data_IF_760289029065
#
_entry.id   IF_760289029065
#
_cell.length_a   1.000
_cell.length_b   1.000
_cell.length_c   1.000
_cell.angle_alpha   90.00
_cell.angle_beta   90.00
_cell.angle_gamma   90.00
#
_symmetry.space_group_name_H-M   'P 1'
#
loop_
_entity.id
_entity.type
_entity.pdbx_description
1 polymer ?
#
# COMPACT_ATOMS: atom_id res chain seq x y z
N UNK A 1 -60.56 -57.20 -14.68
CA UNK A 1 -59.47 -56.87 -15.37
C UNK A 1 -59.21 -56.04 -14.84
N UNK A 2 -57.73 -56.62 -14.23
CA UNK A 2 -56.96 -55.47 -13.36
C UNK A 2 -56.09 -54.90 -14.44
N UNK A 3 -56.30 -53.28 -14.04
CA UNK A 3 -55.03 -52.54 -13.96
C UNK A 3 -55.43 -50.71 -13.19
N UNK A 4 -54.75 -51.14 -11.78
CA UNK A 4 -53.48 -50.62 -11.50
C UNK A 4 -53.73 -48.71 -11.52
N UNK A 5 -53.75 -48.53 -9.97
CA UNK A 5 -53.68 -46.86 -9.37
C UNK A 5 -52.43 -46.83 -9.55
N UNK A 6 -52.15 -45.76 -10.32
CA UNK A 6 -50.59 -44.74 -10.32
C UNK A 6 -50.80 -44.15 -8.76
N UNK A 7 -49.74 -44.36 -8.51
CA UNK A 7 -49.15 -43.74 -7.07
C UNK A 7 -48.15 -42.81 -7.77
N UNK A 8 -48.63 -41.34 -7.40
CA UNK A 8 -47.36 -40.20 -7.37
C UNK A 8 -46.35 -40.61 -6.71
N UNK A 9 -44.62 -41.41 -6.85
CA UNK A 9 -44.22 -41.36 -5.65
C UNK A 9 -43.21 -39.88 -5.95
N UNK A 10 -43.49 -39.42 -5.24
CA UNK A 10 -42.70 -38.05 -4.80
C UNK A 10 -40.76 -38.48 -4.39
N UNK A 11 -40.64 -38.46 -5.52
CA UNK A 11 -39.01 -38.42 -5.56
C UNK A 11 -38.69 -37.37 -4.72
N UNK A 12 -38.37 -37.83 -3.34
CA UNK A 12 -37.06 -36.51 -2.46
C UNK A 12 -36.02 -37.00 -3.16
N UNK A 13 -35.55 -36.04 -4.04
CA UNK A 13 -34.13 -35.77 -4.57
C UNK A 13 -33.21 -35.26 -3.50
N UNK A 14 -33.15 -36.45 -2.48
CA UNK A 14 -32.15 -35.77 -1.50
C UNK A 14 -30.75 -35.68 -1.93
N UNK A 15 -30.05 -33.99 -2.74
CA UNK A 15 -29.12 -33.51 -2.89
C UNK A 15 -28.70 -33.43 -1.61
N UNK A 16 -28.01 -34.71 -1.41
CA UNK A 16 -26.63 -34.21 -0.75
C UNK A 16 -25.51 -33.34 -0.70
N UNK A 17 -25.72 -32.27 -0.64
CA UNK A 17 -24.65 -31.60 -0.16
C UNK A 17 -23.56 -32.03 0.11
N UNK A 18 -22.89 -32.73 -0.96
CA UNK A 18 -21.21 -33.08 -0.44
C UNK A 18 -20.88 -31.91 -0.24
N UNK A 19 -20.30 -31.38 0.82
CA UNK A 19 -19.90 -30.80 1.52
C UNK A 19 -18.08 -31.20 1.30
N UNK A 20 -18.11 -30.64 -0.21
CA UNK A 20 -16.66 -30.55 -0.91
C UNK A 20 -15.79 -29.64 -0.23
N UNK A 21 -15.28 -29.87 1.30
CA UNK A 21 -14.54 -29.12 1.77
C UNK A 21 -13.25 -29.51 0.63
N UNK A 22 -12.97 -28.37 0.01
CA UNK A 22 -11.95 -28.38 -0.41
C UNK A 22 -10.79 -27.97 0.48
N UNK A 23 -10.02 -29.39 0.88
CA UNK A 23 -8.92 -28.94 1.92
C UNK A 23 -8.18 -28.55 0.32
N UNK A 24 -7.96 -27.04 0.84
CA UNK A 24 -6.49 -26.43 0.43
C UNK A 24 -5.56 -27.47 0.55
N UNK A 25 -5.08 -28.48 -0.69
CA UNK A 25 -3.77 -29.38 -0.66
C UNK A 25 -2.95 -28.14 -0.74
N UNK A 26 -2.28 -27.85 0.73
CA UNK A 26 -0.79 -27.25 0.83
C UNK A 26 0.09 -27.62 -0.20
N UNK A 27 0.04 -26.79 -0.80
CA UNK A 27 1.17 -26.75 -2.52
C UNK A 27 2.60 -27.46 -1.87
N UNK A 28 3.07 -28.63 -1.80
CA UNK A 28 3.83 -28.95 -1.42
C UNK A 28 5.28 -28.11 -1.81
N UNK A 29 6.11 -27.27 -0.72
CA UNK A 29 6.63 -26.42 -1.21
C UNK A 29 8.11 -27.18 -2.09
N UNK A 30 7.97 -27.22 -3.03
CA UNK A 30 8.66 -27.34 -4.59
C UNK A 30 9.72 -27.04 -4.20
N UNK A 31 10.68 -27.34 -3.73
CA UNK A 31 12.19 -26.82 -3.90
C UNK A 31 12.71 -26.05 -5.53
N UNK A 32 13.57 -25.44 -5.52
CA UNK A 32 14.37 -24.53 -7.00
C UNK A 32 15.02 -26.17 -7.23
N UNK A 33 14.50 -25.60 -9.29
CA UNK A 33 15.05 -26.47 -10.35
C UNK A 33 16.36 -26.19 -9.85
N UNK A 34 17.47 -27.52 -10.20
CA UNK A 34 19.04 -27.03 -9.92
C UNK A 34 19.72 -26.69 -10.89
N UNK A 35 19.13 -26.24 -12.08
CA UNK A 35 19.05 -25.16 -13.10
C UNK A 35 19.24 -24.07 -12.62
N UNK A 36 18.06 -23.28 -12.31
CA UNK A 36 17.90 -22.42 -11.69
C UNK A 36 19.36 -21.69 -10.81
N UNK A 37 19.30 -22.57 -9.69
CA UNK A 37 19.97 -22.58 -8.54
C UNK A 37 21.62 -22.33 -9.10
N UNK A 38 22.12 -22.95 -10.00
CA UNK A 38 23.68 -23.46 -10.75
C UNK A 38 23.14 -22.10 -11.46
N UNK A 39 22.63 -21.67 -11.88
CA UNK A 39 22.80 -20.73 -13.12
C UNK A 39 22.83 -19.04 -12.20
N UNK A 40 22.13 -19.09 -10.66
CA UNK A 40 22.46 -17.92 -9.84
C UNK A 40 23.26 -17.89 -9.55
N UNK A 41 24.13 -19.07 -8.79
CA UNK A 41 25.14 -19.04 -8.10
C UNK A 41 26.82 -19.03 -9.26
N UNK A 42 26.80 -18.89 -10.22
CA UNK A 42 27.79 -18.90 -11.29
C UNK A 42 27.96 -17.66 -11.61
N UNK A 43 27.22 -16.85 -10.94
CA UNK A 43 27.20 -15.29 -11.32
C UNK A 43 26.73 -14.34 -9.94
N UNK A 44 26.38 -15.11 -9.34
CA UNK A 44 26.15 -14.02 -7.62
C UNK A 44 27.21 -15.28 -6.35
N UNK A 45 27.90 -14.33 -5.76
CA UNK A 45 28.60 -15.39 -4.03
C UNK A 45 26.96 -15.07 -3.29
N UNK A 46 26.35 -15.90 -3.05
CA UNK A 46 25.13 -15.35 -1.86
C UNK A 46 25.36 -16.36 -0.78
N UNK A 47 25.72 -15.39 0.49
CA UNK A 47 26.01 -15.93 1.69
C UNK A 47 25.13 -15.35 2.80
N UNK A 48 24.67 -15.64 4.07
CA UNK A 48 24.43 -14.92 5.36
C UNK A 48 24.83 -14.48 6.08
N UNK A 49 24.76 -13.74 7.09
CA UNK A 49 25.36 -13.02 8.07
C UNK A 49 24.33 -12.92 9.71
N UNK A 50 24.95 -12.90 10.82
CA UNK A 50 24.58 -12.38 11.63
C UNK A 50 24.57 -11.10 12.05
N UNK A 51 23.70 -10.65 13.17
CA UNK A 51 23.42 -9.64 13.42
C UNK A 51 24.94 -8.65 14.00
N UNK A 52 25.95 -9.50 13.78
CA UNK A 52 27.63 -9.10 14.44
C UNK A 52 28.62 -9.34 13.18
N UNK A 53 27.54 -9.67 11.96
CA UNK A 53 28.00 -9.30 10.66
C UNK A 53 29.26 -10.77 10.30
N UNK A 54 29.21 -11.59 11.50
CA UNK A 54 29.87 -12.89 10.69
C UNK A 54 29.04 -13.71 9.93
N UNK A 55 29.38 -13.99 9.02
CA UNK A 55 28.99 -15.03 8.46
C UNK A 55 29.10 -15.85 8.52
N UNK A 56 27.57 -16.79 8.37
CA UNK A 56 26.55 -18.04 9.22
C UNK A 56 26.52 -18.68 8.13
N UNK A 57 26.29 -18.79 6.67
CA UNK A 57 26.27 -19.75 5.65
C UNK A 57 27.09 -18.84 4.55
N UNK A 58 27.48 -20.01 3.91
CA UNK A 58 27.37 -20.17 2.03
C UNK A 58 26.82 -20.58 1.05
N UNK A 59 26.01 -20.13 0.41
CA UNK A 59 24.76 -21.35 -0.22
C UNK A 59 25.47 -21.75 -1.50
N UNK A 60 24.92 -23.08 -1.70
CA UNK A 60 25.47 -23.70 -3.00
C UNK A 60 24.23 -24.91 -3.66
N UNK A 61 24.68 -25.24 -4.78
CA UNK A 61 23.84 -26.04 -5.34
C UNK A 61 23.12 -27.46 -4.91
N UNK A 62 23.70 -27.40 -3.63
CA UNK A 62 23.09 -28.38 -2.24
C UNK A 62 21.39 -27.46 -1.74
N UNK A 63 21.56 -26.64 -1.46
CA UNK A 63 20.74 -25.32 -1.14
C UNK A 63 19.07 -25.48 -1.80
N UNK A 64 19.42 -25.83 -2.66
CA UNK A 64 18.18 -25.97 -3.69
C UNK A 64 16.60 -26.10 -2.88
N UNK A 65 16.42 -26.78 -1.90
CA UNK A 65 15.40 -26.94 -0.84
C UNK A 65 15.42 -25.91 0.25
N UNK A 66 16.47 -24.82 0.35
CA UNK A 66 16.66 -24.16 1.64
C UNK A 66 14.63 -23.15 1.46
N UNK A 67 14.25 -22.70 2.38
CA UNK A 67 12.76 -22.05 2.53
C UNK A 67 12.80 -20.87 2.26
N UNK A 68 13.71 -20.09 2.50
CA UNK A 68 13.18 -19.02 3.47
C UNK A 68 14.34 -17.62 2.45
N UNK A 69 15.02 -16.63 2.95
CA UNK A 69 15.76 -15.35 1.79
C UNK A 69 16.21 -16.16 1.04
N UNK A 70 17.03 -17.30 0.48
CA UNK A 70 17.91 -17.98 -0.11
C UNK A 70 16.81 -17.87 -1.41
N UNK A 71 15.34 -18.98 -1.20
CA UNK A 71 14.91 -19.21 -2.38
C UNK A 71 14.37 -17.68 -2.59
N UNK A 72 13.61 -16.89 -2.22
CA UNK A 72 13.05 -15.68 -2.49
C UNK A 72 14.25 -14.66 -3.80
N UNK A 73 15.18 -14.82 -2.85
CA UNK A 73 16.96 -13.70 -3.73
C UNK A 73 16.63 -14.49 -5.14
N UNK A 74 16.69 -16.36 -4.97
CA UNK A 74 16.70 -16.65 -6.53
C UNK A 74 15.92 -16.48 -7.73
N UNK A 75 14.29 -16.49 -7.22
CA UNK A 75 13.16 -16.20 -7.86
C UNK A 75 13.03 -14.97 -8.21
N UNK A 76 13.70 -13.99 -7.31
CA UNK A 76 14.05 -12.60 -7.70
C UNK A 76 14.93 -12.34 -8.57
N UNK A 77 15.95 -12.49 -8.96
CA UNK A 77 17.08 -12.74 -9.65
C UNK A 77 16.24 -13.11 -10.74
N UNK A 78 15.64 -14.31 -10.98
CA UNK A 78 15.10 -14.91 -12.61
C UNK A 78 13.87 -14.29 -13.06
N UNK A 79 13.27 -13.32 -11.77
CA UNK A 79 12.50 -12.52 -12.25
C UNK A 79 12.81 -11.35 -13.01
N UNK A 80 14.12 -10.85 -12.53
CA UNK A 80 14.51 -9.64 -13.31
C UNK A 80 14.97 -10.12 -14.31
N UNK A 81 15.74 -11.16 -14.69
CA UNK A 81 16.33 -11.84 -16.00
C UNK A 81 15.39 -11.97 -16.63
N UNK A 82 13.68 -12.43 -16.76
CA UNK A 82 13.01 -12.46 -17.37
C UNK A 82 12.01 -11.24 -17.91
N UNK A 83 11.98 -10.28 -17.22
CA UNK A 83 11.58 -9.15 -17.26
C UNK A 83 12.56 -8.05 -17.98
N UNK A 84 13.74 -8.57 -18.19
CA UNK A 84 14.50 -7.80 -18.63
C UNK A 84 14.97 -8.33 -20.61
N UNK A 85 14.46 -9.76 -20.82
CA UNK A 85 14.58 -10.06 -21.78
C UNK A 85 13.18 -9.92 -22.81
N UNK A 86 12.15 -9.07 -21.87
CA UNK A 86 11.00 -8.82 -22.84
C UNK A 86 11.00 -7.55 -23.36
N UNK A 87 11.12 -7.29 -24.18
CA UNK A 87 10.60 -5.87 -25.08
C UNK A 87 9.18 -5.34 -24.91
N UNK A 88 8.89 -4.26 -24.08
CA UNK A 88 7.43 -3.84 -24.10
C UNK A 88 7.75 -2.12 -24.95
N UNK A 89 6.47 -2.34 -25.73
CA UNK A 89 6.05 -1.32 -26.64
C UNK A 89 6.07 -0.09 -26.26
N UNK A 90 5.43 0.46 -24.86
CA UNK A 90 5.08 2.00 -24.38
C UNK A 90 6.13 1.94 -23.44
N UNK A 91 6.64 1.32 -23.06
CA UNK A 91 8.12 1.23 -21.73
C UNK A 91 8.27 2.98 -21.30
N UNK A 92 8.12 3.56 -20.44
CA UNK A 92 7.74 5.31 -20.67
C UNK A 92 9.42 5.07 -20.31
N UNK A 93 10.50 4.75 -20.36
CA UNK A 93 11.79 5.46 -20.28
C UNK A 93 12.64 5.01 -21.76
N UNK A 94 11.67 4.63 -22.43
CA UNK A 94 12.18 4.54 -24.52
C UNK A 94 13.24 3.44 -24.56
N UNK A 95 13.91 3.26 -23.53
CA UNK A 95 15.45 2.48 -23.11
C UNK A 95 14.91 0.83 -23.39
N UNK A 96 15.42 -0.53 -24.03
CA UNK A 96 15.03 -1.71 -23.92
C UNK A 96 16.17 -1.60 -22.34
N UNK A 97 16.24 -1.06 -21.22
CA UNK A 97 16.75 -1.27 -19.82
C UNK A 97 16.98 -2.85 -20.00
N UNK A 98 17.94 -3.73 -19.98
CA UNK A 98 18.63 -5.12 -19.40
C UNK A 98 19.39 -5.09 -18.12
N UNK A 99 17.92 -4.87 -16.87
CA UNK A 99 18.11 -4.67 -15.61
C UNK A 99 19.08 -5.80 -15.38
N UNK A 100 18.66 -7.06 -15.71
CA UNK A 100 19.76 -8.14 -15.33
C UNK A 100 21.39 -8.29 -15.35
N UNK A 101 21.22 -7.68 -17.17
CA UNK A 101 22.91 -7.44 -17.22
C UNK A 101 23.28 -6.73 -16.42
N UNK A 102 22.84 -5.11 -16.25
CA UNK A 102 23.43 -4.39 -15.39
C UNK A 102 23.42 -4.91 -14.02
N UNK A 103 22.81 -5.56 -13.16
CA UNK A 103 23.09 -6.34 -12.21
C UNK A 103 23.90 -7.37 -12.08
N UNK A 104 24.11 -7.88 -12.85
CA UNK A 104 25.55 -8.68 -13.34
C UNK A 104 26.62 -8.56 -13.45
N UNK A 105 26.81 -7.01 -14.20
CA UNK A 105 28.08 -6.24 -14.87
C UNK A 105 28.29 -5.87 -12.89
N UNK A 106 27.58 -5.54 -11.92
CA UNK A 106 27.54 -4.29 -11.16
C UNK A 106 27.76 -5.34 -9.81
N UNK A 107 27.19 -6.20 -9.46
CA UNK A 107 27.02 -7.22 -8.14
C UNK A 107 27.53 -8.50 -8.52
N UNK A 108 28.65 -8.52 -7.26
CA UNK A 108 29.23 -9.96 -7.38
C UNK A 108 29.02 -10.94 -6.15
N UNK A 109 28.59 -9.66 -4.77
CA UNK A 109 28.21 -10.56 -3.75
C UNK A 109 26.84 -10.27 -3.58
N UNK A 110 26.14 -11.11 -2.59
CA UNK A 110 24.45 -10.71 -2.15
C UNK A 110 24.60 -11.60 -0.73
N UNK A 111 24.54 -10.40 0.62
CA UNK A 111 24.44 -10.68 1.50
C UNK A 111 23.05 -10.68 2.39
N UNK A 112 22.17 -12.08 2.63
CA UNK A 112 21.33 -12.13 3.43
C UNK A 112 21.24 -11.98 4.76
N UNK A 113 20.58 -10.78 5.60
CA UNK A 113 20.81 -10.42 6.51
C UNK A 113 19.37 -11.27 7.36
N UNK A 114 19.22 -11.51 8.64
CA UNK A 114 17.89 -11.63 9.55
C UNK A 114 17.51 -10.20 9.87
N UNK A 115 16.15 -10.12 10.04
CA UNK A 115 14.93 -8.89 10.10
C UNK A 115 15.73 -8.89 11.52
N UNK A 116 16.10 -9.07 12.55
CA UNK A 116 16.31 -8.73 13.89
C UNK A 116 17.39 -7.72 13.58
N UNK A 117 18.28 -7.73 12.08
CA UNK A 117 19.46 -7.19 12.30
C UNK A 117 19.28 -5.54 12.57
N UNK A 118 19.80 -5.13 13.33
CA UNK A 118 20.42 -3.55 14.03
C UNK A 118 21.54 -2.96 12.51
N UNK A 119 21.80 -4.10 11.72
CA UNK A 119 22.55 -3.51 10.45
C UNK A 119 21.93 -3.34 9.57
N UNK A 120 20.45 -3.74 9.36
CA UNK A 120 19.46 -3.35 8.76
C UNK A 120 18.98 -2.02 9.39
N UNK A 121 18.86 -1.20 8.80
CA UNK A 121 18.47 0.50 9.24
C UNK A 121 16.93 0.60 9.55
N UNK A 122 15.83 1.35 9.76
CA UNK A 122 14.75 1.17 10.12
C UNK A 122 13.89 1.25 8.55
N UNK A 123 13.41 -0.19 8.43
CA UNK A 123 12.72 -0.27 7.24
C UNK A 123 13.39 -0.25 6.35
N UNK A 124 14.66 -0.50 6.02
CA UNK A 124 15.70 -0.93 4.90
C UNK A 124 15.13 -2.41 4.34
N UNK A 125 14.60 -2.21 3.00
CA UNK A 125 14.65 -3.45 2.29
C UNK A 125 15.98 -3.95 2.03
N UNK A 126 17.24 -3.20 1.51
CA UNK A 126 18.39 -3.64 1.43
C UNK A 126 19.10 -2.34 1.56
N UNK A 127 20.75 -2.31 1.35
CA UNK A 127 21.67 -1.58 0.98
C UNK A 127 23.09 -1.85 0.41
N UNK A 128 23.50 -0.85 -0.55
CA UNK A 128 24.68 -1.17 -1.00
C UNK A 128 26.08 -0.75 -0.07
N UNK A 129 26.73 -2.15 -0.09
CA UNK A 129 28.10 -1.74 0.83
C UNK A 129 29.23 -1.52 -0.24
N UNK A 130 29.76 -0.35 -0.14
CA UNK A 130 31.10 0.10 -0.36
C UNK A 130 31.21 0.46 -1.69
N UNK A 131 29.86 0.84 -2.49
CA UNK A 131 30.03 1.47 -3.62
C UNK A 131 31.41 1.50 -4.63
N UNK A 132 32.54 1.79 -4.37
CA UNK A 132 33.74 2.43 -4.39
C UNK A 132 34.57 1.29 -4.79
N UNK A 133 34.14 -0.05 -3.84
CA UNK A 133 35.38 -1.30 -4.74
C UNK A 133 34.32 -2.03 -5.53
N UNK A 134 35.37 -2.93 -6.42
CA UNK A 134 35.25 -3.67 -7.62
C UNK A 134 34.04 -4.66 -7.69
N UNK A 135 33.74 -5.30 -6.26
CA UNK A 135 33.12 -6.52 -6.24
C UNK A 135 32.25 -5.84 -5.80
N UNK A 136 31.00 -5.17 -6.13
CA UNK A 136 29.92 -4.31 -4.72
C UNK A 136 29.24 -5.33 -4.53
N UNK A 137 28.97 -5.32 -3.25
CA UNK A 137 27.99 -5.60 -2.18
C UNK A 137 26.56 -5.49 -2.05
N UNK A 138 25.49 -6.12 -2.49
CA UNK A 138 24.48 -6.12 -1.70
C UNK A 138 24.19 -6.84 -0.70
N UNK A 139 23.65 -5.98 0.29
CA UNK A 139 22.90 -6.64 1.60
C UNK A 139 21.21 -6.38 1.13
N UNK A 140 21.14 -7.41 1.95
CA UNK A 140 19.61 -7.51 1.59
C UNK A 140 19.15 -7.97 2.97
N UNK A 141 17.87 -6.98 3.87
CA UNK A 141 17.00 -7.13 4.71
C UNK A 141 15.88 -7.61 4.88
N UNK A 142 15.70 -9.26 4.25
CA UNK A 142 14.62 -9.71 4.05
C UNK A 142 14.02 -10.44 5.32
N UNK A 143 12.71 -9.50 5.76
CA UNK A 143 12.51 -9.71 6.67
C UNK A 143 11.41 -11.23 6.50
N UNK A 144 11.59 -12.56 6.97
CA UNK A 144 11.56 -13.32 7.55
C UNK A 144 10.96 -14.55 6.05
N UNK A 145 11.69 -13.59 5.15
CA UNK A 145 11.22 -14.76 4.04
C UNK A 145 9.44 -14.26 3.85
N UNK A 146 8.64 -13.48 4.22
CA UNK A 146 7.30 -12.87 3.82
C UNK A 146 7.69 -11.90 2.94
N UNK A 147 8.19 -10.71 2.68
CA UNK A 147 8.81 -10.10 1.30
C UNK A 147 8.14 -10.83 -0.03
N UNK A 148 7.44 -10.49 -0.92
CA UNK A 148 7.12 -10.89 -2.06
C UNK A 148 8.47 -11.26 -2.77
N UNK A 149 8.31 -11.64 -4.05
CA UNK A 149 9.37 -11.95 -4.46
C UNK A 149 9.14 -10.92 -5.82
N UNK A 150 8.51 -10.05 -6.06
CA UNK A 150 8.12 -9.01 -6.91
C UNK A 150 8.88 -7.99 -5.84
N UNK A 151 8.53 -7.42 -4.67
CA UNK A 151 9.07 -6.60 -3.91
C UNK A 151 10.45 -6.53 -3.49
N UNK A 152 11.05 -8.07 -3.37
CA UNK A 152 12.59 -7.96 -3.26
C UNK A 152 13.33 -8.07 -4.52
N UNK A 153 12.87 -8.44 -5.65
CA UNK A 153 13.12 -8.28 -7.07
C UNK A 153 13.47 -6.41 -6.92
N UNK A 154 12.16 -5.60 -6.87
CA UNK A 154 12.26 -4.23 -7.42
C UNK A 154 13.46 -3.65 -5.93
N UNK A 155 13.75 -4.09 -5.25
CA UNK A 155 14.32 -3.55 -4.01
C UNK A 155 16.17 -3.56 -5.01
N UNK A 156 16.11 -5.35 -4.97
CA UNK A 156 17.41 -5.37 -5.78
C UNK A 156 17.87 -4.84 -7.27
N UNK A 157 17.13 -4.55 -8.06
CA UNK A 157 16.50 -3.01 -9.00
C UNK A 157 17.40 -1.92 -8.60
N UNK A 158 16.80 -1.50 -7.19
CA UNK A 158 16.85 -0.47 -7.06
C UNK A 158 18.48 -0.01 -6.19
N UNK A 159 18.55 -1.16 -5.48
CA UNK A 159 19.93 -1.14 -4.51
C UNK A 159 21.14 -0.95 -5.79
N UNK A 160 21.15 -2.04 -7.04
CA UNK A 160 22.46 -2.17 -7.91
C UNK A 160 22.04 -0.88 -8.36
N UNK A 161 21.14 0.21 -8.25
CA UNK A 161 21.26 1.62 -9.11
C UNK A 161 22.25 2.56 -8.43
N UNK A 162 22.39 2.60 -7.02
CA UNK A 162 23.07 3.17 -6.01
C UNK A 162 24.39 3.28 -6.34
N UNK A 163 24.74 1.85 -7.08
CA UNK A 163 26.37 1.72 -7.34
C UNK A 163 26.72 2.73 -8.32
N UNK A 164 25.85 3.09 -9.03
CA UNK A 164 26.48 4.44 -10.21
C UNK A 164 26.75 5.80 -9.72
N UNK A 165 26.58 5.34 -8.48
CA UNK A 165 26.57 6.89 -7.56
C UNK A 165 25.00 7.49 -7.55
N UNK A 166 24.05 6.92 -8.12
CA UNK A 166 22.87 7.82 -7.47
C UNK A 166 22.38 7.72 -6.21
N UNK A 167 22.42 9.09 -6.13
CA UNK A 167 21.85 8.89 -4.36
C UNK A 167 20.57 9.63 -3.89
N UNK A 168 19.83 9.19 -3.11
CA UNK A 168 18.60 9.83 -2.31
C UNK A 168 19.03 11.64 -2.17
N UNK A 169 17.60 12.33 -2.50
CA UNK A 169 18.19 13.58 -1.99
C UNK A 169 16.77 13.70 -1.09
N UNK A 170 16.61 14.90 -0.39
CA UNK A 170 15.55 15.19 0.89
C UNK A 170 13.98 15.14 -0.14
N UNK A 171 13.03 14.55 0.33
CA UNK A 171 12.00 15.05 -0.62
C UNK A 171 11.22 16.40 0.24
N UNK A 172 10.70 16.61 -0.56
CA UNK A 172 9.57 18.10 -0.69
C UNK A 172 8.62 17.78 0.07
N UNK A 173 7.61 16.36 -0.37
CA UNK A 173 6.46 16.18 -0.31
C UNK A 173 6.45 14.98 0.40
N UNK A 174 4.80 14.35 1.20
CA UNK A 174 5.03 12.84 1.64
C UNK A 174 5.37 12.46 2.57
N UNK A 175 5.41 10.95 3.02
CA UNK A 175 5.36 10.59 3.73
C UNK A 175 6.91 10.82 4.57
N UNK A 176 7.82 11.14 3.08
CA UNK A 176 9.16 11.29 3.92
C UNK A 176 9.79 12.86 4.01
N UNK A 177 8.77 13.71 4.09
CA UNK A 177 9.54 15.13 3.80
C UNK A 177 10.21 15.26 5.34
N UNK A 178 9.19 15.15 6.26
CA UNK A 178 9.95 15.55 7.66
C UNK A 178 10.92 14.63 8.15
N UNK A 179 11.66 13.35 7.34
CA UNK A 179 12.75 12.78 7.87
C UNK A 179 14.28 13.58 7.33
N UNK A 180 15.11 13.63 8.52
CA UNK A 180 16.35 14.48 8.48
C UNK A 180 17.25 13.45 7.54
N UNK A 181 16.82 12.80 6.90
CA UNK A 181 17.79 11.51 5.92
C UNK A 181 16.81 12.00 4.50
N UNK A 182 17.71 11.96 3.31
CA UNK A 182 16.76 11.71 2.24
C UNK A 182 16.49 10.73 1.53
N UNK A 183 15.36 10.57 0.91
CA UNK A 183 14.80 9.37 0.58
C UNK A 183 13.68 9.37 -0.93
N UNK A 184 14.05 10.16 -1.49
CA UNK A 184 13.44 10.31 -2.72
C UNK A 184 14.58 11.15 -4.00
N UNK A 185 13.74 10.69 -5.21
CA UNK A 185 14.70 10.80 -6.50
C UNK A 185 13.88 12.76 -6.97
N UNK A 186 15.04 13.58 -7.49
CA UNK A 186 14.24 14.80 -8.08
C UNK A 186 13.07 14.59 -8.90
N UNK A 187 13.35 13.34 -9.70
CA UNK A 187 12.59 13.64 -11.18
C UNK A 187 12.71 12.16 -11.56
N UNK A 188 11.44 11.41 -12.52
CA UNK A 188 11.79 9.97 -13.15
C UNK A 188 12.96 9.99 -14.34
N UNK A 189 12.79 11.49 -15.17
CA UNK A 189 13.69 11.66 -15.91
C UNK A 189 15.35 11.59 -15.34
N UNK A 190 15.70 12.33 -14.42
CA UNK A 190 17.22 11.63 -14.17
C UNK A 190 17.37 10.15 -13.92
N UNK A 191 16.38 9.06 -14.00
CA UNK A 191 17.09 7.53 -13.68
C UNK A 191 17.60 7.38 -12.43
N UNK A 192 17.01 7.70 -11.24
CA UNK A 192 17.80 7.45 -9.96
C UNK A 192 17.34 6.38 -9.40
N UNK A 193 17.35 5.90 -8.24
CA UNK A 193 17.31 4.72 -7.95
C UNK A 193 15.71 4.04 -8.03
N UNK A 194 14.96 5.27 -7.50
CA UNK A 194 13.57 4.93 -7.59
C UNK A 194 12.88 4.91 -9.05
N UNK A 195 13.26 5.83 -10.31
CA UNK A 195 13.08 6.00 -11.49
C UNK A 195 13.48 4.92 -12.12
N UNK A 196 14.50 3.74 -11.61
CA UNK A 196 14.80 2.75 -12.19
C UNK A 196 13.85 1.28 -12.16
N UNK A 197 13.87 1.55 -10.58
CA UNK A 197 12.92 0.72 -10.20
C UNK A 197 11.58 0.30 -10.64
N UNK A 198 11.48 1.89 -11.11
CA UNK A 198 9.71 1.95 -11.04
C UNK A 198 9.45 1.41 -12.71
N UNK A 199 10.89 2.15 -13.64
CA UNK A 199 10.90 1.32 -15.14
C UNK A 199 10.50 -0.09 -15.12
N UNK A 200 11.28 -0.87 -13.72
CA UNK A 200 11.39 -2.28 -13.49
C UNK A 200 10.12 -2.61 -13.31
N UNK A 201 9.17 -1.88 -12.43
CA UNK A 201 7.99 -2.45 -12.04
C UNK A 201 7.18 -2.35 -12.99
N UNK A 202 7.04 -1.13 -13.56
CA UNK A 202 5.94 -0.96 -15.41
C UNK A 202 6.02 -2.06 -15.86
N UNK A 203 7.69 -2.46 -15.98
CA UNK A 203 8.22 -3.43 -17.22
C UNK A 203 7.29 -5.19 -16.60
N UNK A 204 7.50 -5.37 -15.28
CA UNK A 204 6.99 -6.12 -14.10
C UNK A 204 5.65 -6.60 -14.68
N UNK A 205 5.11 -5.78 -14.61
CA UNK A 205 3.54 -5.29 -14.57
C UNK A 205 2.72 -5.98 -15.74
N UNK A 206 3.83 -5.36 -17.07
CA UNK A 206 3.08 -6.20 -18.16
C UNK A 206 3.35 -7.82 -18.61
N UNK A 207 4.70 -8.06 -17.82
CA UNK A 207 5.26 -9.53 -17.94
C UNK A 207 4.27 -10.73 -17.28
N UNK A 208 3.88 -9.85 -15.88
CA UNK A 208 2.74 -11.09 -15.18
C UNK A 208 1.38 -11.39 -15.68
N UNK A 209 1.19 -12.30 -15.60
CA UNK A 209 -0.23 -13.28 -15.38
C UNK A 209 -1.11 -13.36 -14.98
N UNK A 210 -0.52 -13.43 -13.43
CA UNK A 210 -1.68 -13.55 -11.87
C UNK A 210 -2.03 -12.38 -11.87
N UNK A 211 -3.41 -12.45 -11.28
CA UNK A 211 -3.96 -11.24 -11.14
C UNK A 211 -3.53 -10.57 -9.94
N UNK A 212 -3.61 -11.61 -8.79
CA UNK A 212 -2.73 -11.14 -7.30
C UNK A 212 -1.65 -10.64 -7.60
N UNK A 213 -0.34 -11.08 -8.29
CA UNK A 213 0.91 -10.27 -8.67
C UNK A 213 0.53 -9.34 -9.44
N UNK A 214 0.00 -9.25 -10.67
CA UNK A 214 -0.30 -7.45 -11.10
C UNK A 214 -1.06 -6.55 -10.17
N UNK A 215 -1.97 -7.02 -9.16
CA UNK A 215 -2.27 -6.00 -8.36
C UNK A 215 -1.58 -5.49 -7.61
N UNK A 216 -0.34 -6.69 -6.88
CA UNK A 216 0.10 -6.22 -6.13
C UNK A 216 1.60 -5.13 -6.72
N UNK A 217 1.79 -5.35 -7.81
CA UNK A 217 2.84 -4.85 -8.84
C UNK A 217 2.18 -3.33 -8.23
N UNK A 218 0.88 -2.98 -9.48
CA UNK A 218 0.25 -1.76 -9.14
C UNK A 218 0.22 -0.69 -7.90
N UNK A 219 0.08 -1.88 -7.17
CA UNK A 219 0.03 -1.27 -5.78
C UNK A 219 1.69 -0.50 -5.31
N UNK A 220 2.53 -1.34 -5.71
CA UNK A 220 3.75 -0.44 -5.29
C UNK A 220 4.48 0.32 -6.38
N UNK A 221 3.55 0.08 -7.49
CA UNK A 221 3.46 1.49 -8.65
C UNK A 221 3.00 2.73 -7.91
N UNK A 222 1.86 2.57 -7.23
CA UNK A 222 1.07 3.65 -6.84
C UNK A 222 1.73 4.50 -5.57
N UNK A 223 2.41 3.10 -4.35
CA UNK A 223 3.06 3.71 -3.65
C UNK A 223 4.66 4.51 -4.32
N UNK A 224 5.21 4.29 -5.15
CA UNK A 224 6.47 5.07 -5.47
C UNK A 224 6.46 6.51 -6.38
N UNK A 225 5.06 6.31 -7.19
CA UNK A 225 4.75 7.53 -7.59
C UNK A 225 4.59 8.23 -7.03
N UNK A 226 3.71 8.26 -5.27
CA UNK A 226 2.85 9.09 -4.32
C UNK A 226 4.34 9.23 -3.54
N UNK A 227 5.53 8.68 -3.21
CA UNK A 227 6.85 9.24 -2.08
C UNK A 227 7.88 8.80 -2.64
N UNK A 228 7.96 8.54 -3.74
CA UNK A 228 9.76 8.21 -4.02
C UNK A 228 10.50 9.68 -4.97
N UNK A 229 9.19 10.39 -5.46
CA UNK A 229 10.04 11.81 -6.52
C UNK A 229 9.46 13.14 -6.03
N UNK A 230 10.62 14.15 -5.76
CA UNK A 230 10.09 15.40 -5.72
C UNK A 230 9.29 16.15 -6.67
N UNK A 231 9.23 15.50 -8.48
CA UNK A 231 8.86 15.96 -9.30
C UNK A 231 7.81 14.58 -10.00
N UNK A 232 6.67 14.89 -9.66
CA UNK A 232 5.74 13.89 -9.66
C UNK A 232 5.81 13.39 -11.22
N UNK A 233 6.07 11.50 -11.43
CA UNK A 233 6.24 11.17 -13.12
C UNK A 233 4.71 11.14 -14.10
N UNK A 234 4.99 10.68 -15.35
CA UNK A 234 3.41 10.34 -15.68
C UNK A 234 2.54 11.57 -15.68
N UNK A 235 2.98 12.83 -15.45
CA UNK A 235 1.80 13.85 -15.52
C UNK A 235 0.75 13.65 -14.59
N UNK A 236 1.19 12.90 -13.63
CA UNK A 236 0.52 13.17 -11.94
C UNK A 236 0.17 14.60 -11.55
N UNK A 237 -0.72 14.86 -11.19
CA UNK A 237 -1.00 15.99 -10.48
C UNK A 237 -1.09 15.88 -9.10
N UNK A 238 -1.07 16.83 -8.22
CA UNK A 238 -1.26 17.09 -7.33
C UNK A 238 -2.58 17.31 -6.62
N UNK A 239 -3.43 16.52 -5.74
CA UNK A 239 -5.00 16.88 -5.44
C UNK A 239 -5.44 16.51 -4.61
N UNK A 240 -7.28 16.65 -4.41
CA UNK A 240 -7.71 16.12 -3.31
C UNK A 240 -8.84 14.84 -4.61
N UNK A 241 -8.68 13.58 -3.64
CA UNK A 241 -9.50 12.87 -3.87
C UNK A 241 -10.87 12.77 -2.86
N UNK A 242 -12.11 12.66 -3.32
CA UNK A 242 -13.16 12.75 -2.76
C UNK A 242 -14.42 11.67 -3.16
N UNK A 243 -15.13 11.37 -2.16
CA UNK A 243 -16.62 10.71 -2.53
C UNK A 243 -17.44 11.65 -2.04
N UNK A 244 -18.50 11.47 -3.31
CA UNK A 244 -19.57 12.62 -3.07
C UNK A 244 -20.70 11.62 -2.60
N UNK A 245 -21.65 12.10 -2.03
CA UNK A 245 -23.07 11.50 -1.87
C UNK A 245 -23.87 10.93 -2.32
N UNK A 246 -23.60 10.56 -3.68
CA UNK A 246 -23.81 9.92 -5.11
C UNK A 246 -22.73 9.04 -5.39
N UNK A 247 -22.39 8.81 -4.34
CA UNK A 247 -21.26 7.87 -5.00
C UNK A 247 -20.47 7.66 -6.07
N UNK A 248 -19.96 9.29 -6.01
CA UNK A 248 -19.06 9.35 -7.10
C UNK A 248 -17.55 9.94 -6.35
N UNK A 249 -16.44 8.64 -6.83
CA UNK A 249 -14.99 9.23 -6.57
C UNK A 249 -14.55 10.46 -7.48
N UNK A 250 -14.16 11.51 -6.89
CA UNK A 250 -14.11 12.87 -8.05
C UNK A 250 -12.64 13.03 -7.23
N UNK A 251 -11.61 13.17 -8.42
CA UNK A 251 -10.53 13.83 -7.97
C UNK A 251 -10.17 15.50 -8.44
N UNK A 252 -10.20 15.99 -7.86
CA UNK A 252 -9.65 17.98 -8.15
C UNK A 252 -8.36 18.23 -7.91
N UNK A 253 -7.61 18.68 -8.84
CA UNK A 253 -6.02 18.80 -9.04
C UNK A 253 -5.91 20.83 -8.81
N UNK A 254 -7.20 21.40 -8.16
CA UNK A 254 -6.92 22.98 -8.25
C UNK A 254 -7.92 23.93 -9.61
N UNK A 255 -8.16 22.86 -10.29
CA UNK A 255 -8.34 23.36 -11.87
C UNK A 255 -9.47 22.76 -12.27
N UNK A 256 -9.76 21.24 -12.59
CA UNK A 256 -10.64 21.03 -12.86
C UNK A 256 -10.70 19.67 -12.06
N UNK A 257 -12.41 18.96 -12.06
CA UNK A 257 -12.71 17.90 -11.56
C UNK A 257 -12.53 17.07 -12.24
N UNK A 258 -12.34 16.08 -12.09
CA UNK A 258 -12.28 14.61 -13.15
C UNK A 258 -13.40 13.98 -12.35
N UNK A 259 -13.50 12.55 -12.45
CA UNK A 259 -14.50 11.90 -12.38
C UNK A 259 -13.70 10.06 -12.16
N UNK A 260 -13.04 9.88 -11.04
CA UNK A 260 -12.07 8.76 -11.08
C UNK A 260 -13.23 7.55 -11.46
N UNK A 261 -14.68 7.41 -10.60
CA UNK A 261 -14.96 6.24 -10.76
C UNK A 261 -16.70 6.68 -10.40
N UNK A 262 -17.79 5.50 -10.65
CA UNK A 262 -19.31 5.61 -9.91
C UNK A 262 -19.38 4.61 -9.33
N UNK A 263 -20.13 4.66 -7.96
CA UNK A 263 -20.28 3.22 -7.75
C UNK A 263 -21.49 2.96 -7.59
N UNK A 264 -22.08 1.59 -8.05
CA UNK A 264 -23.91 1.74 -7.86
C UNK A 264 -23.83 1.32 -6.67
N UNK A 265 -23.22 0.46 -5.88
CA UNK A 265 -23.21 0.35 -4.32
C UNK A 265 -22.90 1.18 -3.48
N UNK A 266 -23.72 1.30 -2.47
CA UNK A 266 -23.91 2.54 -1.10
C UNK A 266 -22.35 1.96 -0.96
N UNK A 267 -21.53 3.15 -0.91
CA UNK A 267 -20.42 3.37 0.25
C UNK A 267 -19.96 3.53 1.22
N UNK A 268 -19.78 3.00 2.49
CA UNK A 268 -19.23 3.25 3.76
C UNK A 268 -18.23 4.49 3.83
N UNK A 269 -17.34 4.07 3.64
CA UNK A 269 -15.57 4.65 3.45
C UNK A 269 -15.19 4.77 2.64
N UNK A 270 -13.89 5.72 2.45
CA UNK A 270 -13.09 5.90 1.71
C UNK A 270 -11.94 6.51 2.23
N UNK A 271 -10.61 5.70 1.77
CA UNK A 271 -9.39 5.52 2.68
C UNK A 271 -8.01 4.96 1.77
N UNK A 272 -6.69 5.62 2.29
CA UNK A 272 -5.40 5.09 1.55
C UNK A 272 -5.04 3.93 2.62
N UNK A 273 -4.52 3.06 1.71
CA UNK A 273 -3.75 1.97 2.13
C UNK A 273 -2.49 2.15 1.35
N UNK A 274 -1.44 2.39 1.76
CA UNK A 274 0.16 1.92 1.34
C UNK A 274 0.09 3.55 0.06
N UNK A 275 -0.55 4.19 -0.26
CA UNK A 275 -0.78 4.89 -0.96
C UNK A 275 -1.62 4.65 -2.08
N UNK A 276 -2.62 3.71 -1.93
CA UNK A 276 -3.89 3.49 -2.98
C UNK A 276 -5.03 3.71 -2.80
N UNK A 277 -6.04 4.22 -2.92
CA UNK A 277 -7.26 4.07 -2.22
C UNK A 277 -7.93 3.09 -2.67
N UNK A 278 -9.04 2.94 -1.41
CA UNK A 278 -9.73 1.81 -0.62
C UNK A 278 -11.40 2.49 -0.72
N UNK A 279 -12.32 1.74 -1.24
CA UNK A 279 -12.99 2.33 -0.78
C UNK A 279 -14.10 0.75 -0.24
N UNK A 280 -14.80 0.99 0.74
CA UNK A 280 -15.56 0.08 2.17
C UNK A 280 -17.07 0.21 1.50
N UNK A 281 -17.67 -0.90 1.22
CA UNK A 281 -18.83 -0.97 0.56
C UNK A 281 -19.82 -1.62 1.85
N UNK A 282 -21.18 -0.48 1.85
CA UNK A 282 -22.19 -1.18 3.44
C UNK A 282 -22.46 -2.77 3.13
N UNK A 283 -22.23 -3.40 2.24
CA UNK A 283 -22.45 -4.77 1.82
C UNK A 283 -21.07 -5.74 2.33
N UNK A 284 -20.17 -4.90 2.46
CA UNK A 284 -19.11 -5.98 3.38
C UNK A 284 -17.56 -6.28 2.28
N UNK A 285 -18.08 -5.52 0.83
CA UNK A 285 -16.99 -5.94 0.21
C UNK A 285 -16.15 -4.70 -0.09
N UNK A 286 -14.57 -4.37 -0.18
CA UNK A 286 -13.60 -3.99 -0.38
C UNK A 286 -13.27 -3.62 -1.58
N UNK A 287 -13.02 -2.44 -2.43
CA UNK A 287 -12.71 -2.44 -3.81
C UNK A 287 -11.18 -1.43 -3.61
N UNK A 288 -10.19 -1.63 -4.28
CA UNK A 288 -9.09 -0.64 -4.21
C UNK A 288 -9.08 -0.11 -5.90
N UNK A 289 -8.42 0.98 -5.65
CA UNK A 289 -7.85 1.33 -7.29
C UNK A 289 -6.24 1.73 -6.89
N UNK A 290 -5.85 1.08 -7.60
CA UNK A 290 -4.45 0.74 -8.35
C UNK A 290 -4.06 1.42 -9.67
N UNK A 291 -4.49 2.78 -10.19
CA UNK A 291 -4.62 3.22 -11.50
C UNK A 291 -4.57 2.09 -12.44
N UNK A 292 -6.03 1.51 -11.97
CA UNK A 292 -6.65 0.43 -12.69
C UNK A 292 -8.22 1.01 -13.16
N UNK A 293 -8.55 1.10 -14.37
CA UNK A 293 -10.33 1.44 -14.53
C UNK A 293 -10.65 0.37 -13.82
N UNK A 294 -10.59 -0.43 -13.85
CA UNK A 294 -11.20 -1.28 -12.88
C UNK A 294 -10.78 -1.10 -11.74
N UNK A 295 -11.97 -1.13 -10.84
CA UNK A 295 -11.52 -1.54 -9.23
C UNK A 295 -11.64 -2.82 -9.13
N UNK A 296 -10.32 -3.29 -8.64
CA UNK A 296 -10.46 -4.89 -7.88
C UNK A 296 -11.26 -4.92 -6.37
N UNK A 297 -11.73 -6.03 -6.36
CA UNK A 297 -11.80 -6.60 -4.76
C UNK A 297 -10.98 -7.18 -4.28
N UNK A 298 -10.94 -6.47 -2.96
CA UNK A 298 -9.85 -6.79 -2.37
C UNK A 298 -10.25 -8.14 -1.36
N UNK A 299 -9.58 -9.11 -0.77
CA UNK A 299 -9.39 -10.61 -0.34
C UNK A 299 -8.60 -9.93 0.61
N UNK A 300 -9.03 -11.08 1.55
CA UNK A 300 -7.94 -11.59 3.04
C UNK A 300 -8.31 -10.90 4.26
N UNK A 301 -7.68 -10.65 5.28
CA UNK A 301 -7.95 -9.98 6.82
C UNK A 301 -8.12 -8.71 6.90
N UNK A 302 -8.14 -7.87 6.23
CA UNK A 302 -9.05 -6.32 6.17
C UNK A 302 -10.12 -6.63 5.34
N UNK A 303 -10.49 -7.43 4.28
CA UNK A 303 -11.96 -7.45 4.04
C UNK A 303 -12.64 -8.76 5.19
N UNK A 304 -12.41 -9.80 5.95
CA UNK A 304 -12.54 -10.57 6.50
C UNK A 304 -13.31 -10.09 7.70
N UNK A 305 -11.80 -9.22 8.32
CA UNK A 305 -12.44 -8.04 9.35
C UNK A 305 -13.63 -7.51 9.13
N UNK A 306 -13.64 -6.63 8.13
CA UNK A 306 -14.74 -5.92 7.29
C UNK A 306 -16.70 -6.69 7.63
N UNK A 307 -16.11 -7.47 6.81
CA UNK A 307 -17.31 -8.52 6.84
C UNK A 307 -17.58 -8.60 8.21
N UNK A 308 -17.04 -9.22 9.29
CA UNK A 308 -17.50 -9.01 10.50
C UNK A 308 -18.32 -8.49 11.56
N UNK A 309 -18.29 -7.16 10.46
CA UNK A 309 -18.87 -6.12 11.33
C UNK A 309 -20.23 -6.08 11.15
N UNK A 310 -21.14 -5.92 11.86
CA UNK A 310 -22.77 -5.79 11.43
C UNK A 310 -23.32 -5.15 10.38
N UNK A 311 -24.05 -5.19 9.85
CA UNK A 311 -24.87 -4.25 8.49
C UNK A 311 -25.00 -2.99 9.66
N UNK A 312 -25.52 -2.67 10.21
CA UNK A 312 -26.02 -1.58 11.16
C UNK A 312 -25.00 -0.74 12.08
N UNK A 313 -23.69 -1.60 12.29
CA UNK A 313 -22.54 -0.85 12.40
C UNK A 313 -21.68 -0.17 11.39
N UNK A 314 -21.74 -0.96 10.17
CA UNK A 314 -21.16 -0.36 8.97
C UNK A 314 -21.33 0.78 8.50
N UNK A 315 -23.11 1.37 9.05
CA UNK A 315 -24.04 2.01 8.35
C UNK A 315 -23.49 3.60 9.85
N UNK A 316 -23.02 3.03 10.40
CA UNK A 316 -22.77 3.94 11.05
C UNK A 316 -21.34 4.39 11.10
N UNK A 317 -19.92 3.72 10.44
CA UNK A 317 -18.71 4.50 10.19
C UNK A 317 -18.77 5.73 9.40
N UNK A 318 -18.13 6.38 10.73
CA UNK A 318 -17.49 7.83 10.48
C UNK A 318 -16.82 7.96 9.79
N UNK A 319 -15.39 7.24 9.97
CA UNK A 319 -13.87 7.31 9.15
C UNK A 319 -13.62 5.79 9.39
N UNK A 320 -12.16 5.52 8.74
CA UNK A 320 -11.43 4.21 8.21
C UNK A 320 -10.18 4.87 8.99
N UNK A 321 -9.06 4.15 9.69
CA UNK A 321 -7.59 4.24 9.79
C UNK A 321 -7.29 2.97 9.50
N UNK A 322 -6.51 3.38 8.33
CA UNK A 322 -5.20 1.50 8.17
C UNK A 322 -4.11 1.93 8.02
N UNK A 323 -3.30 2.18 9.07
CA UNK A 323 -2.16 2.31 9.00
C UNK A 323 -1.19 2.02 10.09
N UNK A 324 0.06 1.41 10.04
CA UNK A 324 0.81 0.89 11.38
C UNK A 324 0.79 -0.92 11.48
N UNK A 325 0.08 -1.19 10.60
CA UNK A 325 -0.84 -2.28 11.15
C UNK A 325 -2.15 -1.88 11.73
N UNK A 326 -2.04 -1.41 12.21
CA UNK A 326 -3.51 -1.14 12.46
C UNK A 326 -5.11 -0.93 11.81
N UNK A 327 -6.03 -1.52 12.29
CA UNK A 327 -7.22 -1.48 11.09
C UNK A 327 -8.65 -1.20 12.35
N UNK A 328 -8.92 0.17 12.15
CA UNK A 328 -9.97 1.27 12.89
C UNK A 328 -10.79 1.47 12.14
N UNK A 329 -12.36 1.37 12.74
CA UNK A 329 -13.51 1.87 12.43
C UNK A 329 -13.70 3.16 13.81
N UNK A 330 -14.01 4.16 12.90
CA UNK A 330 -14.77 5.28 13.74
C UNK A 330 -15.70 5.01 14.02
N UNK A 331 -16.64 4.90 15.15
CA UNK A 331 -18.33 5.26 15.23
C UNK A 331 -18.68 6.59 16.20
N UNK A 332 -19.77 6.83 15.98
CA UNK A 332 -20.11 8.37 16.97
C UNK A 332 -19.43 8.25 18.30
N UNK A 333 -19.43 6.90 18.98
CA UNK A 333 -18.95 6.90 20.53
C UNK A 333 -18.29 6.21 20.71
N UNK A 334 -17.17 5.34 19.99
CA UNK A 334 -16.44 4.43 19.77
C UNK A 334 -15.32 4.38 18.58
N UNK A 335 -14.17 3.58 19.01
CA UNK A 335 -13.29 3.08 17.91
C UNK A 335 -13.32 1.90 17.86
N UNK A 336 -13.70 0.87 16.79
CA UNK A 336 -13.38 -0.34 16.94
C UNK A 336 -12.44 -0.83 15.98
N UNK A 337 -11.18 -1.42 16.82
CA UNK A 337 -9.92 -1.87 15.83
C UNK A 337 -10.00 -3.54 16.04
N UNK A 338 -9.67 -3.84 14.61
CA UNK A 338 -9.28 -5.48 14.67
C UNK A 338 -8.26 -6.30 15.12
N UNK A 339 -8.40 -6.88 15.73
CA UNK A 339 -7.39 -7.50 16.74
C UNK A 339 -6.76 -8.82 15.95
N UNK A 340 -6.15 -9.54 16.50
CA UNK A 340 -5.67 -11.27 15.72
C UNK A 340 -6.97 -12.18 14.85
N UNK A 341 -8.31 -12.00 16.48
CA UNK A 341 -8.89 -12.89 16.32
C UNK A 341 -10.77 -12.35 16.71
N UNK A 342 -10.71 -11.18 17.32
CA UNK A 342 -11.38 -10.29 17.86
C UNK A 342 -11.70 -9.12 17.50
N UNK A 343 -12.06 -8.00 17.92
CA UNK A 343 -12.44 -6.26 18.37
C UNK A 343 -11.76 -5.96 19.55
N UNK A 344 -11.23 -4.68 19.40
CA UNK A 344 -10.91 -4.55 20.41
C UNK A 344 -11.48 -2.75 20.67
N UNK A 345 -12.11 -2.17 21.53
CA UNK A 345 -12.79 -0.70 21.55
C UNK A 345 -12.46 0.11 22.44
N UNK A 346 -11.96 1.24 22.14
CA UNK A 346 -11.74 2.41 22.14
C UNK A 346 -13.48 3.36 22.51
N UNK A 347 -13.68 3.83 24.02
CA UNK A 347 -15.04 4.13 23.88
C UNK A 347 -14.54 5.85 24.22
N UNK A 348 -15.34 6.76 23.41
CA UNK A 348 -15.06 8.00 23.69
C UNK A 348 -16.14 9.04 25.55
N UNK A 349 -15.21 9.49 25.73
CA UNK A 349 -15.98 10.21 27.27
C UNK A 349 -16.25 11.54 26.63
N UNK A 350 -17.17 12.34 26.38
CA UNK A 350 -17.15 13.59 26.32
C UNK A 350 -17.04 13.95 24.80
N UNK A 351 -16.10 13.28 24.02
CA UNK A 351 -15.81 13.56 22.55
C UNK A 351 -16.54 12.97 21.53
N UNK A 352 -17.39 14.32 20.68
CA UNK A 352 -17.80 13.83 19.41
C UNK A 352 -17.12 14.14 18.45
N UNK A 353 -16.56 12.14 17.82
CA UNK A 353 -15.54 12.54 16.62
C UNK A 353 -16.49 12.83 15.38
N UNK A 354 -15.56 13.43 14.52
CA UNK A 354 -15.86 13.10 12.67
C UNK A 354 -15.44 12.33 12.19
N UNK A 355 -13.83 12.32 12.49
CA UNK A 355 -13.09 11.84 11.50
C UNK A 355 -11.79 11.65 11.88
N UNK A 356 -10.64 10.67 11.28
CA UNK A 356 -9.40 10.77 11.78
C UNK A 356 -8.71 11.59 11.38
N UNK A 357 -7.62 12.06 11.91
CA UNK A 357 -6.80 13.18 11.17
C UNK A 357 -5.34 12.78 11.02
N UNK A 358 -5.31 12.63 9.98
CA UNK A 358 -3.77 11.81 9.18
C UNK A 358 -2.94 12.88 9.91
N UNK A 359 -2.14 12.24 10.57
CA UNK A 359 -0.35 12.88 10.67
C UNK A 359 0.16 11.61 11.23
N UNK A 360 1.39 11.45 10.25
CA UNK A 360 1.77 9.98 10.44
C UNK A 360 2.91 10.12 11.75
N UNK A 361 2.45 9.10 12.54
CA UNK A 361 3.26 8.83 13.41
C UNK A 361 4.06 7.27 13.51
N UNK A 362 4.99 8.04 13.71
CA UNK A 362 6.56 6.69 13.85
C UNK A 362 6.70 6.28 15.19
N UNK A 363 6.20 6.38 16.17
CA UNK A 363 6.36 6.27 17.28
C UNK A 363 5.71 4.80 17.46
N UNK A 364 6.25 4.04 18.62
CA UNK A 364 5.94 2.32 18.57
C UNK A 364 5.05 1.96 19.37
N UNK A 365 4.52 3.08 19.48
CA UNK A 365 2.81 2.90 20.10
C UNK A 365 1.48 3.25 18.67
N UNK A 366 1.95 3.54 17.82
CA UNK A 366 1.09 3.77 16.99
C UNK A 366 0.00 4.72 17.40
N UNK A 367 -0.18 6.24 17.41
CA UNK A 367 -1.20 6.71 17.85
C UNK A 367 -1.46 7.40 16.50
N UNK A 368 -2.90 7.21 17.20
CA UNK A 368 -4.09 7.50 16.69
C UNK A 368 -4.57 8.81 16.65
N UNK A 369 -5.06 10.20 15.66
CA UNK A 369 -5.75 11.32 16.01
C UNK A 369 -7.22 11.14 15.71
N UNK A 370 -7.82 11.86 16.30
CA UNK A 370 -9.39 11.82 15.84
C UNK A 370 -10.08 13.64 16.12
N UNK A 371 -9.96 13.92 14.87
CA UNK A 371 -10.67 15.16 14.83
C UNK A 371 -12.25 15.22 15.46
N UNK A 372 -12.19 16.27 16.20
CA UNK A 372 -14.31 16.26 17.00
C UNK A 372 -14.74 17.58 15.51
N UNK A 373 -16.24 17.49 16.15
CA UNK A 373 -16.83 18.03 15.63
C UNK A 373 -17.00 19.55 15.67
N UNK A 374 -16.11 19.91 16.95
CA UNK A 374 -15.53 20.98 17.52
C UNK A 374 -14.27 22.30 16.51
N UNK A 375 -13.48 20.96 15.75
CA UNK A 375 -12.62 21.19 15.61
C UNK A 375 -11.35 20.73 16.28
N UNK A 376 -11.53 20.41 17.28
CA UNK A 376 -10.29 19.70 18.03
C UNK A 376 -9.24 18.38 17.83
N UNK A 377 -8.84 18.43 17.96
CA UNK A 377 -7.70 17.30 17.78
C UNK A 377 -7.44 16.54 18.67
N UNK A 378 -7.99 14.78 19.08
CA UNK A 378 -7.71 14.29 20.12
C UNK A 378 -6.19 13.46 19.73
N UNK A 379 -5.40 12.69 20.11
CA UNK A 379 -4.84 11.69 20.27
C UNK A 379 -5.48 10.49 20.99
N UNK A 380 -5.23 9.52 20.67
CA UNK A 380 -5.68 8.47 20.93
C UNK A 380 -4.63 7.15 21.07
N UNK A 381 -4.16 6.24 22.23
CA UNK A 381 -3.56 5.53 22.08
C UNK A 381 -3.81 4.55 20.61
N UNK A 382 -2.35 3.38 20.61
CA UNK A 382 -2.56 2.14 19.19
C UNK A 382 -3.49 1.15 20.40
N UNK A 383 -4.31 0.55 19.47
CA UNK A 383 -5.11 -0.74 20.02
C UNK A 383 -4.66 -1.56 20.77
N UNK A 384 -3.45 -1.88 20.97
CA UNK A 384 -3.02 -2.57 21.38
C UNK A 384 -2.69 -2.43 22.86
N UNK A 385 -3.04 -1.16 23.35
CA UNK A 385 -3.70 -0.58 24.43
C UNK A 385 -4.63 0.02 25.13
N UNK A 386 -6.23 -0.27 24.13
CA UNK A 386 -6.91 -0.24 24.25
C UNK A 386 -7.64 -0.87 25.74
N UNK A 387 -7.16 -2.05 26.05
CA UNK A 387 -7.05 -2.99 27.30
C UNK A 387 -6.48 -2.72 28.43
N UNK A 388 -5.32 -1.71 28.37
CA UNK A 388 -4.37 -1.41 29.59
C UNK A 388 -5.65 -0.99 30.60
N UNK A 389 -5.01 -1.44 31.97
CA UNK A 389 -5.80 -0.97 32.90
C UNK A 389 -5.04 0.50 33.58
N UNK A 390 -3.71 0.94 32.73
CA UNK A 390 -3.47 2.39 32.74
C UNK A 390 -4.56 3.35 32.37
N UNK A 391 -4.92 4.23 33.10
CA UNK A 391 -5.92 4.99 32.95
C UNK A 391 -5.23 6.41 31.47
N UNK A 392 -4.03 6.19 31.63
CA UNK A 392 -3.51 7.23 30.58
C UNK A 392 -3.86 6.39 29.09
N UNK A 393 -4.29 5.15 29.12
CA UNK A 393 -4.11 4.17 27.96
C UNK A 393 -5.47 4.01 27.45
N UNK A 394 -6.46 4.74 28.35
CA UNK A 394 -8.25 4.80 28.15
C UNK A 394 -8.71 5.70 28.18
N UNK A 395 -7.93 6.91 27.94
CA UNK A 395 -8.44 8.63 27.91
C UNK A 395 -7.96 8.65 26.59
N UNK A 396 -8.41 9.78 26.23
CA UNK A 396 -8.19 11.18 24.59
C UNK A 396 -7.55 12.39 25.07
N UNK A 397 -6.31 12.69 24.69
CA UNK A 397 -6.12 13.91 25.00
C UNK A 397 -5.88 14.76 24.38
N UNK A 398 -6.37 16.15 24.76
CA UNK A 398 -6.23 16.82 23.20
C UNK A 398 -5.14 17.47 22.73
N UNK A 399 -4.82 17.32 21.64
CA UNK A 399 -3.41 17.80 20.91
C UNK A 399 -3.27 19.39 20.59
N UNK A 400 -2.87 20.13 21.29
CA UNK A 400 -2.72 21.12 21.20
C UNK A 400 -1.56 21.74 20.43
N UNK A 401 -1.03 21.32 19.61
CA UNK A 401 0.23 20.92 19.02
C UNK A 401 -0.46 21.38 17.56
N UNK A 402 -1.28 21.07 16.89
CA UNK A 402 -1.64 20.59 15.46
C UNK A 402 -3.12 21.82 15.91
N UNK A 403 -2.69 22.71 14.93
CA UNK A 403 -3.77 24.13 15.17
C UNK A 403 -4.01 24.42 13.41
N UNK A 404 -3.79 23.22 12.27
CA UNK A 404 -3.83 23.24 11.10
C UNK A 404 -5.60 23.39 10.87
N UNK A 405 -5.60 24.59 9.93
CA UNK A 405 -7.18 24.68 9.47
C UNK A 405 -8.81 24.11 10.18
N UNK A 406 -9.04 24.93 11.80
CA UNK A 406 -9.51 24.50 12.82
C UNK A 406 -11.21 24.12 11.75
N UNK A 407 -11.24 25.19 10.72
CA UNK A 407 -12.65 25.06 10.13
C UNK A 407 -12.92 23.72 9.06
N UNK A 408 -11.96 23.00 8.72
CA UNK A 408 -12.31 22.10 7.50
C UNK A 408 -11.87 20.85 8.34
N UNK A 409 -12.91 19.53 8.53
CA UNK A 409 -12.55 18.03 8.75
C UNK A 409 -11.69 17.29 8.02
N UNK A 410 -10.77 17.73 6.71
CA UNK A 410 -10.39 17.21 6.32
C UNK A 410 -9.53 17.95 4.82
N UNK A 411 -9.00 17.94 4.32
CA UNK A 411 -8.46 19.14 2.96
C UNK A 411 -7.09 18.51 2.62
N UNK A 412 -6.67 18.99 1.17
CA UNK A 412 -5.54 18.49 0.11
C UNK A 412 -5.31 19.69 -0.16
N UNK A 413 -3.93 19.61 -0.41
CA UNK A 413 -2.84 20.89 -1.17
C UNK A 413 -3.35 20.36 -2.71
N UNK A 414 -3.62 20.97 -3.72
CA UNK A 414 -3.53 21.09 -5.10
C UNK A 414 -2.29 21.47 -6.20
N UNK A 415 -2.41 21.35 -7.25
CA UNK A 415 -0.96 21.11 -8.17
C UNK A 415 -1.20 23.06 -7.93
N UNK A 416 -1.87 24.17 -8.29
CA UNK A 416 -1.86 25.55 -8.11
C UNK A 416 -1.66 26.08 -6.66
N UNK A 417 -1.04 24.77 -5.87
CA UNK A 417 -0.97 25.32 -4.24
C UNK A 417 -2.10 25.95 -3.76
N UNK A 418 -3.21 25.98 -4.04
CA UNK A 418 -4.34 26.01 -3.23
C UNK A 418 -4.24 24.95 -2.24
N UNK A 419 -5.64 25.37 -1.20
CA UNK A 419 -5.93 23.99 -0.23
C UNK A 419 -7.41 23.88 -0.80
N UNK A 420 -7.48 22.58 -1.06
CA UNK A 420 -9.67 22.40 -1.12
C UNK A 420 -9.14 21.57 0.33
N UNK A 421 -10.58 21.93 0.80
CA UNK A 421 -11.54 21.30 2.46
C UNK A 421 -12.78 20.91 2.43
N UNK A 422 -12.60 20.09 3.10
CA UNK A 422 -14.26 19.66 3.65
C UNK A 422 -14.88 20.26 5.10
N UNK A 423 -16.20 21.22 5.39
CA UNK A 423 -16.33 21.75 6.29
C UNK A 423 -17.15 20.39 7.34
N UNK A 424 -17.62 20.83 7.89
CA UNK A 424 -18.72 19.93 9.34
C UNK A 424 -20.04 19.61 8.36
N UNK A 425 -20.78 20.02 7.44
CA UNK A 425 -21.64 19.89 6.83
C UNK A 425 -21.57 19.01 5.57
N UNK A 426 -20.17 18.75 5.09
CA UNK A 426 -19.71 18.08 3.91
C UNK A 426 -19.64 18.80 2.58
N UNK A 427 -19.96 20.40 2.93
CA UNK A 427 -19.24 21.55 1.60
C UNK A 427 -18.14 21.86 1.61
N UNK A 428 -17.74 21.40 0.14
CA UNK A 428 -16.22 22.09 -0.24
C UNK A 428 -16.00 23.06 -0.21
N UNK A 429 -14.50 23.60 -0.13
CA UNK A 429 -14.44 24.64 0.59
C UNK A 429 -13.34 24.85 -0.37
N UNK A 430 -12.60 25.82 -0.88
CA UNK A 430 -11.40 26.67 -1.47
C UNK A 430 -10.58 27.42 -0.77
N UNK A 431 -9.09 27.42 -0.17
CA UNK A 431 -8.35 28.75 0.28
C UNK A 431 -6.92 28.87 -0.65
N UNK A 432 -7.10 29.77 -0.97
CA UNK A 432 -5.76 30.14 -1.56
C UNK A 432 -4.71 30.99 -0.44
N UNK A 433 -3.34 30.95 -0.98
CA UNK A 433 -2.21 31.39 0.18
C UNK A 433 -2.80 32.32 0.40
N UNK A 434 -2.96 32.49 2.09
CA UNK A 434 -3.30 33.55 3.12
C UNK A 434 -4.92 34.12 3.08
N UNK A 435 -5.88 33.41 2.26
CA UNK A 435 -7.13 33.49 2.24
C UNK A 435 -8.11 32.85 3.26
N UNK A 436 -9.49 33.41 3.50
CA UNK A 436 -10.13 32.63 4.61
C UNK A 436 -10.49 31.72 3.29
N UNK A 437 -11.24 30.21 3.86
CA UNK A 437 -11.67 29.27 3.42
C UNK A 437 -13.38 30.20 2.70
N UNK A 438 -14.04 29.53 1.42
CA UNK A 438 -14.59 30.18 0.53
C UNK A 438 -15.30 28.74 0.11
N UNK A 439 -16.97 28.63 -0.21
CA UNK A 439 -17.45 27.74 -1.21
C UNK A 439 -16.67 28.34 -1.97
N UNK A 440 -16.55 26.86 -3.09
CA UNK A 440 -16.35 26.97 -4.44
C UNK A 440 -17.64 26.19 -5.61
N UNK A 441 -17.99 27.18 -6.01
CA UNK A 441 -18.69 27.28 -7.08
C UNK A 441 -19.15 26.19 -8.13
N UNK A 442 -17.89 25.36 -8.42
CA UNK A 442 -17.32 24.05 -9.10
C UNK A 442 -17.81 23.45 -8.27
N UNK A 443 -18.33 23.29 -7.31
CA UNK A 443 -18.83 21.83 -6.33
C UNK A 443 -20.16 22.23 -6.03
N UNK A 444 -21.22 23.04 -6.46
CA UNK A 444 -22.65 23.50 -6.21
C UNK A 444 -23.41 22.32 -6.42
N UNK A 445 -23.83 21.60 -5.24
CA UNK A 445 -24.63 20.45 -4.91
C UNK A 445 -23.78 19.29 -4.92
N UNK A 446 -22.71 19.27 -5.01
CA UNK A 446 -21.74 18.41 -4.43
C UNK A 446 -22.04 18.09 -2.69
N UNK A 447 -21.79 17.55 -1.91
CA UNK A 447 -21.60 17.26 -0.70
C UNK A 447 -20.40 15.84 -0.59
N UNK A 448 -19.44 16.21 0.09
CA UNK A 448 -18.15 15.14 0.24
C UNK A 448 -18.26 14.97 1.78
N UNK A 449 -18.19 13.81 2.25
CA UNK A 449 -17.39 12.99 3.20
C UNK A 449 -16.24 13.22 3.85
N UNK A 450 -15.61 13.39 2.90
CA UNK A 450 -13.98 13.13 3.49
C UNK A 450 -12.84 13.82 2.18
N UNK A 451 -12.15 14.69 2.32
CA UNK A 451 -10.72 14.78 1.16
C UNK A 451 -9.39 14.38 1.22
N UNK A 452 -9.27 13.54 0.71
CA UNK A 452 -7.64 12.56 0.86
C UNK A 452 -6.89 13.28 -0.28
N UNK A 453 -5.81 13.98 0.44
CA UNK A 453 -4.51 14.24 -0.46
C UNK A 453 -4.13 13.09 -1.14
N UNK A 454 -3.70 13.05 -2.25
CA UNK A 454 -3.77 12.03 -3.77
C UNK A 454 -2.94 12.59 -5.08
N UNK A 455 -2.21 12.10 -5.73
CA UNK A 455 -2.06 12.27 -6.74
C UNK A 455 -2.15 11.18 -7.74
N UNK A 456 -3.00 11.90 -9.01
CA UNK A 456 -3.94 11.30 -10.36
C UNK A 456 -3.07 11.73 -11.68
N UNK A 457 -3.25 10.75 -12.89
CA UNK A 457 -3.25 11.18 -14.01
C UNK A 457 -4.08 10.23 -14.91
N UNK A 458 -4.70 10.66 -16.18
CA UNK A 458 -5.44 9.50 -16.71
C UNK A 458 -3.83 8.74 -17.32
N UNK A 459 -2.62 9.51 -17.73
CA UNK A 459 -1.56 9.39 -18.10
C UNK A 459 -1.02 7.73 -17.93
N UNK A 460 -1.07 8.01 -16.49
CA UNK A 460 -0.37 6.65 -16.11
C UNK A 460 -1.60 5.96 -15.92
N UNK A 461 -2.96 5.95 -15.84
CA UNK A 461 -3.70 5.27 -15.65
C UNK A 461 -4.28 4.38 -17.15
N UNK A 462 -3.82 4.99 -17.96
CA UNK A 462 -3.89 4.57 -18.95
C UNK A 462 -2.70 3.40 -19.82
N UNK A 463 -1.64 3.89 -18.85
CA UNK A 463 -0.65 3.06 -19.28
C UNK A 463 -0.68 1.55 -18.49
N UNK A 464 -1.26 1.81 -17.36
CA UNK A 464 -1.35 0.11 -16.43
C UNK A 464 -2.21 -0.53 -16.40
N UNK A 465 -3.46 0.03 -18.18
CA UNK A 465 -4.60 -0.40 -18.22
C UNK A 465 -4.09 -2.40 -18.81
N UNK A 466 -3.23 -2.45 -19.23
CA UNK A 466 -2.41 -3.72 -19.90
C UNK A 466 -2.67 -5.00 -18.68
#
# INVERSE_FOLDING_TARGET
>A
MRVATLSFKSIIVMLTFFSCTSAYAVAKDVCLSPGLVKSMLSRFNITAMDDAGKETKKYTEADKCDKDAFKKTLLALDQIKTVSSQKIKNAPDEKSIDFFAFINEKVKKIILMPDSSSLCGFNEGGAVLDPEKPDKIIRLCILNGKMPVSQLATIIVHETRHMDGYKHVKCSHGLYKTLSFPECDVSFEEQGSHAYALSYMMKLHNTLKDKDDKFRVRALIAQSVEYSFNNVPFGLKKGGLMLDSKNRLLFFDGNDISVVNEFNDKITSFVLNLGYPLVLHQNGSIQAYTFSEKWNFVAGPLTDNYQKLGVDTRDKILDVYIDNGEKCYLLPSEIICASKDSFVNFKFDGISPAAFYNAPDMSKHALMRVKDKSGRVFVIPGSILFKSDDKNYNSAFEDKKHSLEPDVSSYAECENGDLIGVDAEGTVVVKSQDSEWKVDDRFNGVTVKKIIPYYWSKQLQDFLKG
#
